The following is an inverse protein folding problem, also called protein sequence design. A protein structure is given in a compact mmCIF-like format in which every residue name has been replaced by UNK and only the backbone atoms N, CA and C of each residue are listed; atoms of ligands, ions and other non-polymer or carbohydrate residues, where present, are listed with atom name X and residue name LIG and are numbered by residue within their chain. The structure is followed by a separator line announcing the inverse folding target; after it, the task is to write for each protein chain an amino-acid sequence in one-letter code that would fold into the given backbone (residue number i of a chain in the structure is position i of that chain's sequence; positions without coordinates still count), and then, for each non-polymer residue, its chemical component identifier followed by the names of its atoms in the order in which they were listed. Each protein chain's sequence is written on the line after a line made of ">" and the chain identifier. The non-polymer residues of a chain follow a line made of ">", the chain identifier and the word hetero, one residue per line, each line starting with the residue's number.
data_IF_641763080460
#
_entry.id   IF_641763080460
#
_cell.length_a   1.000
_cell.length_b   1.000
_cell.length_c   1.000
_cell.angle_alpha   90.00
_cell.angle_beta   90.00
_cell.angle_gamma   90.00
#
_symmetry.space_group_name_H-M   'P 1'
#
loop_
_entity.id
_entity.type
_entity.pdbx_description
1 polymer ?
#
# COMPACT_ATOMS: atom_id res chain seq x y z
N UNK A 1 18.08 -11.81 19.61
CA UNK A 1 18.16 -13.17 19.44
C UNK A 1 17.96 -13.37 18.02
N UNK A 2 17.17 -12.04 16.80
CA UNK A 2 17.04 -12.80 15.53
C UNK A 2 18.29 -12.50 14.76
N UNK A 3 19.40 -11.73 15.27
CA UNK A 3 21.14 -11.34 14.60
C UNK A 3 21.65 -12.73 15.10
N UNK A 4 21.49 -13.29 15.89
CA UNK A 4 22.20 -14.59 16.65
C UNK A 4 21.95 -16.21 16.03
N UNK A 5 20.12 -16.47 16.06
CA UNK A 5 19.69 -16.98 15.40
C UNK A 5 18.84 -17.03 14.45
N UNK A 6 18.55 -16.32 13.53
CA UNK A 6 18.04 -15.75 12.43
C UNK A 6 19.14 -16.03 11.11
N UNK A 7 19.06 -16.24 9.96
CA UNK A 7 19.29 -16.62 8.74
C UNK A 7 20.85 -15.77 8.15
N UNK A 8 20.59 -14.49 8.96
CA UNK A 8 21.77 -13.64 8.90
C UNK A 8 22.66 -13.02 10.34
N UNK A 9 23.88 -13.03 9.75
CA UNK A 9 24.80 -12.11 10.37
C UNK A 9 25.03 -13.25 11.92
N UNK A 10 24.83 -14.66 12.42
CA UNK A 10 24.84 -15.50 13.21
C UNK A 10 25.52 -14.71 14.73
N UNK A 11 25.30 -13.94 14.71
CA UNK A 11 25.81 -13.24 15.69
C UNK A 11 26.22 -14.24 17.13
N UNK A 12 27.27 -14.37 17.87
CA UNK A 12 27.99 -14.98 19.00
C UNK A 12 27.55 -14.15 20.03
N UNK A 13 26.66 -15.13 21.32
CA UNK A 13 26.54 -14.31 22.57
C UNK A 13 27.30 -13.18 22.59
N UNK A 14 26.46 -12.15 23.63
CA UNK A 14 27.54 -11.12 23.80
C UNK A 14 28.35 -10.29 22.51
N UNK A 15 27.87 -10.60 21.38
CA UNK A 15 28.25 -9.75 20.29
C UNK A 15 27.47 -8.57 19.89
N UNK A 16 27.48 -7.38 19.54
CA UNK A 16 26.80 -6.21 19.65
C UNK A 16 26.74 -6.15 17.99
N UNK A 17 25.39 -5.69 17.37
CA UNK A 17 25.07 -5.40 15.84
C UNK A 17 26.04 -4.66 15.10
N UNK A 18 26.77 -3.64 15.97
CA UNK A 18 27.43 -2.36 15.65
C UNK A 18 28.02 -2.60 14.17
N UNK A 19 28.69 -3.79 13.85
CA UNK A 19 29.31 -3.87 12.75
C UNK A 19 28.22 -3.87 11.40
N UNK A 20 26.85 -4.62 11.89
CA UNK A 20 25.68 -4.20 11.01
C UNK A 20 24.95 -3.54 10.58
N UNK A 21 25.17 -2.43 11.65
CA UNK A 21 24.45 -0.71 11.04
C UNK A 21 25.55 0.25 10.69
N UNK A 22 26.83 0.76 11.28
CA UNK A 22 27.56 1.36 10.79
C UNK A 22 28.13 1.05 9.42
N UNK A 23 28.99 2.42 8.94
CA UNK A 23 29.32 2.61 7.84
C UNK A 23 28.39 1.99 6.33
N UNK A 24 27.23 1.84 6.39
CA UNK A 24 26.33 2.04 5.42
C UNK A 24 25.73 0.32 5.27
N UNK A 25 26.60 -0.70 6.02
CA UNK A 25 26.27 -2.00 5.39
C UNK A 25 24.47 -2.12 5.92
N UNK A 26 24.14 -1.58 6.63
CA UNK A 26 22.45 -1.74 6.97
C UNK A 26 21.17 -0.37 6.89
N UNK A 27 20.56 -0.34 6.24
CA UNK A 27 19.49 0.47 6.27
C UNK A 27 18.55 0.79 7.35
N UNK A 28 18.64 2.10 8.35
CA UNK A 28 17.12 1.73 9.02
C UNK A 28 15.91 2.49 8.39
N UNK A 29 14.81 1.85 8.40
CA UNK A 29 13.64 2.33 7.18
C UNK A 29 12.86 3.80 7.97
N UNK A 30 12.59 4.61 7.86
CA UNK A 30 11.55 5.11 7.70
C UNK A 30 10.50 5.39 7.30
N UNK A 31 9.37 4.57 7.84
CA UNK A 31 7.99 4.33 7.34
C UNK A 31 7.09 5.06 7.72
N UNK A 32 6.11 5.83 6.61
CA UNK A 32 4.98 6.35 6.70
C UNK A 32 3.87 5.90 6.46
N UNK A 33 2.84 6.47 7.14
CA UNK A 33 1.47 6.17 6.05
C UNK A 33 0.53 7.65 6.50
N UNK A 34 -0.68 7.24 5.89
CA UNK A 34 -1.71 8.27 5.84
C UNK A 34 -1.34 9.67 5.44
N UNK A 35 -0.50 10.15 4.31
CA UNK A 35 -0.34 11.23 3.56
C UNK A 35 -2.30 11.70 2.87
N UNK A 36 -2.79 11.16 2.73
CA UNK A 36 -4.06 11.37 2.46
C UNK A 36 -4.85 11.63 3.63
N UNK A 37 -5.00 11.12 4.80
CA UNK A 37 -5.74 11.65 6.09
C UNK A 37 -4.82 12.95 6.67
N UNK A 38 -3.40 13.35 6.78
CA UNK A 38 -3.17 14.20 6.94
C UNK A 38 -3.46 15.47 6.15
N UNK A 39 -3.93 15.29 4.98
CA UNK A 39 -3.75 16.34 3.81
C UNK A 39 -5.37 16.95 4.06
N UNK A 40 -6.10 15.57 4.54
CA UNK A 40 -7.90 16.15 4.74
C UNK A 40 -7.58 16.59 6.20
N UNK A 41 -7.49 16.58 7.07
CA UNK A 41 -7.04 16.97 8.17
C UNK A 41 -6.55 18.33 8.48
N UNK A 42 -5.44 18.50 7.43
CA UNK A 42 -4.77 20.07 7.55
C UNK A 42 -5.52 20.84 6.47
N UNK A 43 -6.53 20.63 5.39
CA UNK A 43 -6.97 21.55 4.37
C UNK A 43 -8.26 21.45 3.95
N UNK A 44 -8.66 19.87 4.46
CA UNK A 44 -9.95 19.41 4.01
C UNK A 44 -9.89 18.98 2.36
N UNK A 45 -8.83 18.31 2.06
CA UNK A 45 -8.84 17.98 0.64
C UNK A 45 -7.62 17.20 0.48
N UNK A 46 -7.49 16.30 -0.10
CA UNK A 46 -6.80 14.72 -0.90
C UNK A 46 -5.41 15.37 -0.85
N UNK A 47 -4.66 14.53 -0.78
CA UNK A 47 -2.82 15.36 -1.26
C UNK A 47 -3.03 14.82 -3.40
N UNK A 48 -3.89 14.53 -3.33
CA UNK A 48 -4.20 14.68 -4.90
C UNK A 48 -4.78 15.92 -5.61
N UNK A 49 -5.47 16.48 -4.81
CA UNK A 49 -5.31 18.46 -5.03
C UNK A 49 -4.26 19.05 -5.45
N UNK A 50 -4.46 19.98 -6.58
CA UNK A 50 -3.38 20.29 -7.25
C UNK A 50 -2.50 21.63 -5.77
N UNK A 51 -3.43 21.97 -5.68
CA UNK A 51 -3.32 22.94 -4.35
C UNK A 51 -2.82 22.44 -2.82
N UNK A 52 -3.14 21.26 -2.23
CA UNK A 52 -2.49 20.22 -1.45
C UNK A 52 -1.30 19.44 -1.56
N UNK A 53 -0.93 18.89 -3.34
CA UNK A 53 0.51 18.61 -3.34
C UNK A 53 1.39 19.24 -2.68
N UNK A 54 1.67 20.16 -3.21
CA UNK A 54 2.53 20.95 -2.82
C UNK A 54 2.94 20.27 -1.68
N UNK A 55 2.07 20.62 -0.34
CA UNK A 55 2.24 20.17 1.39
C UNK A 55 3.00 19.17 1.32
N UNK A 56 1.77 18.17 0.80
CA UNK A 56 2.74 16.52 0.87
C UNK A 56 3.98 15.96 0.42
N UNK A 57 3.83 17.01 -0.47
CA UNK A 57 5.38 16.84 -1.01
C UNK A 57 6.63 17.38 -0.18
N UNK A 58 6.18 18.77 0.04
CA UNK A 58 7.62 19.18 1.58
C UNK A 58 7.56 18.39 2.65
N UNK A 59 6.50 17.65 3.24
CA UNK A 59 6.42 16.71 3.71
C UNK A 59 7.13 15.48 3.48
N UNK A 60 6.93 14.68 2.69
CA UNK A 60 8.02 14.01 2.22
C UNK A 60 9.42 14.18 2.06
N UNK A 61 9.43 15.69 1.35
CA UNK A 61 11.60 16.18 1.18
C UNK A 61 11.91 16.17 2.81
N UNK A 62 10.89 16.79 3.79
CA UNK A 62 11.43 16.67 4.91
C UNK A 62 11.88 15.48 5.94
N UNK A 63 10.86 14.65 5.23
CA UNK A 63 11.15 13.26 6.07
C UNK A 63 12.40 12.48 5.17
N UNK A 64 12.99 13.09 3.94
CA UNK A 64 14.39 12.76 3.48
C UNK A 64 15.55 13.61 3.99
N UNK A 65 14.92 14.54 4.24
CA UNK A 65 16.32 15.78 4.64
C UNK A 65 16.93 14.82 6.31
N UNK A 66 15.58 14.66 7.05
CA UNK A 66 15.67 14.12 8.68
C UNK A 66 16.86 12.76 8.30
N UNK A 67 15.88 11.80 7.66
CA UNK A 67 17.48 10.96 7.17
C UNK A 67 18.65 10.78 7.19
N UNK A 68 19.06 11.83 5.90
CA UNK A 68 20.19 12.54 6.05
C UNK A 68 20.85 13.49 6.82
N UNK A 69 20.18 14.00 7.67
CA UNK A 69 20.64 14.71 8.73
C UNK A 69 21.19 13.62 10.08
N UNK A 70 20.37 12.35 10.22
CA UNK A 70 20.61 11.58 11.08
C UNK A 70 21.62 10.40 10.64
N UNK A 71 21.72 10.00 8.83
CA UNK A 71 23.09 9.51 8.49
C UNK A 71 24.48 10.58 9.39
N UNK A 72 24.21 11.46 8.84
CA UNK A 72 25.47 12.24 9.04
C UNK A 72 25.94 12.42 10.51
N UNK A 73 24.97 12.39 11.37
CA UNK A 73 25.14 12.58 12.80
C UNK A 73 25.42 11.21 12.82
N UNK A 74 24.89 9.80 12.56
CA UNK A 74 25.13 8.91 13.43
C UNK A 74 26.03 7.66 13.16
N UNK A 75 26.72 8.25 11.57
CA UNK A 75 26.86 7.00 10.41
C UNK A 75 26.23 5.68 9.98
N UNK A 76 25.07 6.03 10.60
CA UNK A 76 24.24 4.54 10.12
C UNK A 76 23.34 5.30 8.72
N UNK A 77 22.80 4.34 7.58
CA UNK A 77 21.90 4.78 6.97
C UNK A 77 20.25 4.47 6.92
N UNK A 78 20.27 6.03 6.93
CA UNK A 78 18.03 6.08 6.86
C UNK A 78 17.76 6.33 5.64
N UNK A 79 17.03 5.64 5.51
CA UNK A 79 15.63 5.89 4.11
C UNK A 79 14.27 6.13 4.47
N UNK A 80 13.08 6.68 3.61
CA UNK A 80 12.21 7.09 3.40
C UNK A 80 11.74 5.37 3.12
N UNK A 81 10.43 5.22 3.84
CA UNK A 81 9.87 3.73 3.02
C UNK A 81 8.83 4.11 3.19
N UNK A 82 7.84 3.65 1.87
CA UNK A 82 6.30 3.90 2.12
C UNK A 82 6.34 2.29 2.11
N UNK A 83 5.85 1.80 3.25
CA UNK A 83 5.45 0.99 4.26
C UNK A 83 4.23 0.27 3.73
N UNK A 84 4.00 -0.51 3.35
CA UNK A 84 2.90 -1.62 3.15
C UNK A 84 2.63 -1.77 4.37
N UNK A 85 1.15 -1.73 5.30
CA UNK A 85 0.46 -1.45 6.20
C UNK A 85 -0.42 -2.68 6.54
N UNK A 86 -0.63 -3.43 5.85
CA UNK A 86 -1.87 -4.99 6.14
C UNK A 86 -2.40 -4.31 7.22
N UNK A 87 -2.41 -5.33 7.87
CA UNK A 87 -3.39 -5.08 9.30
C UNK A 87 -2.89 -3.92 10.23
N UNK A 88 -1.79 -3.10 10.03
CA UNK A 88 -1.59 -2.56 10.23
C UNK A 88 -2.35 -0.88 10.51
N UNK A 89 -2.72 -0.84 9.32
CA UNK A 89 -3.99 0.35 8.79
C UNK A 89 -5.02 0.33 10.10
N UNK A 90 -5.83 -0.88 9.82
CA UNK A 90 -6.91 -1.02 10.77
C UNK A 90 -6.86 -1.07 12.00
N UNK A 91 -5.44 -0.95 12.90
CA UNK A 91 -4.99 -0.80 14.26
C UNK A 91 -4.76 0.74 14.18
N UNK A 92 -3.83 1.22 13.58
CA UNK A 92 -4.13 2.65 13.50
C UNK A 92 -5.31 3.29 13.35
N UNK A 93 -6.41 3.17 12.61
CA UNK A 93 -7.42 3.77 12.52
C UNK A 93 -8.15 3.30 14.11
N UNK A 94 -8.14 2.52 14.52
CA UNK A 94 -8.95 1.92 15.68
C UNK A 94 -8.34 2.72 17.19
N UNK A 95 -7.11 2.75 16.94
CA UNK A 95 -6.51 3.46 17.83
C UNK A 95 -6.45 5.11 17.98
N UNK A 96 -6.31 5.63 16.46
CA UNK A 96 -6.67 7.36 16.46
C UNK A 96 -8.46 7.52 16.41
N UNK A 97 -9.14 6.61 16.09
CA UNK A 97 -10.85 6.81 16.72
C UNK A 97 -11.51 6.92 18.29
N UNK A 98 -10.46 5.82 18.80
CA UNK A 98 -9.89 5.88 20.27
C UNK A 98 -9.59 7.12 20.81
N UNK A 99 -8.39 8.15 20.14
CA UNK A 99 -7.87 8.98 21.06
C UNK A 99 -8.61 9.94 20.50
N UNK A 100 -9.01 10.71 19.19
CA UNK A 100 -9.47 11.73 18.62
C UNK A 100 -10.80 11.62 18.40
N UNK A 101 -11.82 10.55 18.81
CA UNK A 101 -12.70 9.95 17.95
C UNK A 101 -13.16 10.12 16.39
N UNK A 102 -14.44 10.41 15.98
CA UNK A 102 -14.75 9.95 14.37
C UNK A 102 -14.27 11.72 14.09
N UNK A 103 -13.68 12.01 12.94
CA UNK A 103 -13.71 12.72 11.95
C UNK A 103 -13.17 12.71 10.67
N UNK A 104 -14.77 13.22 10.25
CA UNK A 104 -14.84 12.94 8.57
C UNK A 104 -13.57 13.01 7.82
N UNK A 105 -13.52 11.88 7.13
CA UNK A 105 -12.15 11.94 6.24
C UNK A 105 -11.01 11.57 6.73
N UNK A 106 -11.22 11.46 7.63
CA UNK A 106 -9.80 11.73 8.73
C UNK A 106 -9.66 10.10 9.71
N UNK A 107 -10.79 9.77 10.60
CA UNK A 107 -11.21 8.65 11.33
C UNK A 107 -11.86 8.22 11.10
N UNK A 108 -12.72 8.15 10.04
CA UNK A 108 -14.30 7.99 10.63
C UNK A 108 -13.86 6.56 9.12
N UNK A 109 -13.28 5.77 8.96
CA UNK A 109 -12.88 4.64 8.21
C UNK A 109 -12.32 3.39 9.48
N UNK A 110 -12.42 2.08 8.97
CA UNK A 110 -11.41 1.34 9.74
C UNK A 110 -10.42 1.05 9.21
N UNK A 111 -9.47 1.99 8.46
CA UNK A 111 -8.27 2.20 7.99
C UNK A 111 -7.57 3.39 7.42
N UNK A 112 -6.21 3.46 7.49
CA UNK A 112 -5.58 4.46 7.04
C UNK A 112 -4.84 4.07 5.64
N UNK A 113 -5.01 5.29 4.92
CA UNK A 113 -4.51 5.03 3.16
C UNK A 113 -2.76 4.96 3.87
N UNK A 114 -2.15 3.65 2.95
CA UNK A 114 -0.76 3.04 3.15
C UNK A 114 -0.22 4.16 2.07
N UNK A 115 0.71 4.71 2.99
CA UNK A 115 2.00 5.51 2.67
C UNK A 115 1.15 7.07 2.37
N UNK A 116 1.74 7.07 0.15
CA UNK A 116 1.76 7.98 -0.36
C UNK A 116 0.06 7.37 -1.56
N UNK A 117 -0.39 6.54 -1.42
CA UNK A 117 -1.50 5.84 -2.43
C UNK A 117 -2.41 6.49 -2.43
N UNK A 118 -3.09 7.20 -3.53
CA UNK A 118 -4.49 7.37 -4.05
C UNK A 118 -5.65 7.10 -3.06
N UNK A 119 -6.28 7.99 -2.47
CA UNK A 119 -7.71 7.11 -1.50
C UNK A 119 -8.17 5.95 -2.35
N UNK A 120 -8.64 5.16 -1.96
CA UNK A 120 -9.57 3.96 -2.58
C UNK A 120 -10.81 4.10 -3.01
N UNK A 121 -11.59 5.13 -2.69
CA UNK A 121 -12.52 5.92 -3.07
C UNK A 121 -12.28 7.10 -4.24
N UNK A 122 -11.16 7.11 -4.55
CA UNK A 122 -11.31 8.40 -5.63
C UNK A 122 -10.86 7.80 -6.79
N UNK A 123 -12.12 8.16 -7.83
CA UNK A 123 -11.96 7.69 -9.20
C UNK A 123 -10.99 8.44 -9.97
N UNK A 124 -10.04 7.69 -10.17
CA UNK A 124 -8.72 7.55 -11.14
C UNK A 124 -8.53 6.94 -12.00
N UNK A 125 -7.71 7.32 -13.38
CA UNK A 125 -7.21 6.12 -14.25
C UNK A 125 -6.08 5.60 -13.61
N UNK A 126 -5.47 4.25 -14.22
CA UNK A 126 -4.32 3.83 -14.05
C UNK A 126 -3.35 4.43 -14.01
N UNK A 127 -3.01 5.16 -15.32
CA UNK A 127 -2.09 6.19 -15.88
C UNK A 127 -2.13 7.47 -15.24
N UNK A 128 -3.00 8.02 -14.73
CA UNK A 128 -3.21 9.04 -13.84
C UNK A 128 -2.53 9.14 -12.23
N UNK A 129 -2.95 8.13 -11.77
CA UNK A 129 -2.59 7.17 -10.84
C UNK A 129 -1.33 6.79 -10.69
N UNK A 130 -0.67 6.01 -11.50
CA UNK A 130 0.58 5.90 -11.72
C UNK A 130 1.42 6.79 -11.49
N UNK A 131 1.15 8.00 -12.80
CA UNK A 131 1.78 9.21 -12.79
C UNK A 131 2.25 10.28 -11.51
N UNK A 132 0.88 9.90 -10.98
CA UNK A 132 0.81 11.28 -9.54
C UNK A 132 1.59 10.17 -8.61
N UNK A 133 1.85 8.63 -8.28
CA UNK A 133 2.23 7.95 -7.38
C UNK A 133 3.72 8.22 -7.56
N UNK A 134 4.45 8.40 -8.98
CA UNK A 134 5.65 8.49 -9.29
C UNK A 134 6.51 9.26 -8.88
N UNK A 135 5.65 10.18 -8.19
CA UNK A 135 6.71 11.54 -7.80
C UNK A 135 7.04 11.02 -6.02
N UNK A 136 6.21 10.99 -5.27
CA UNK A 136 6.16 9.96 -4.45
C UNK A 136 6.90 9.14 -3.62
N UNK A 137 7.34 8.05 -5.01
CA UNK A 137 8.09 6.89 -4.86
C UNK A 137 9.41 7.36 -4.85
N UNK A 138 9.93 8.46 -5.64
CA UNK A 138 10.84 9.17 -5.76
C UNK A 138 11.74 9.61 -4.67
N UNK A 139 10.83 10.20 -3.91
CA UNK A 139 11.23 10.80 -2.42
C UNK A 139 11.14 8.97 -1.43
N UNK A 140 10.41 8.20 -1.58
CA UNK A 140 11.09 6.48 -0.87
C UNK A 140 11.49 6.10 -1.48
N UNK A 141 13.00 6.65 -1.34
CA UNK A 141 14.25 6.11 -1.89
C UNK A 141 14.58 4.27 -0.97
N UNK A 142 13.97 3.99 -0.30
CA UNK A 142 14.25 3.12 0.97
C UNK A 142 13.25 1.98 0.24
N UNK A 143 12.11 1.83 -0.57
CA UNK A 143 11.33 1.08 -1.43
C UNK A 143 9.92 1.76 -1.44
N UNK A 144 9.26 1.58 -2.19
CA UNK A 144 7.60 1.67 -2.24
C UNK A 144 7.08 0.58 -3.75
N UNK A 145 5.59 1.00 -3.39
CA UNK A 145 5.01 0.12 -4.54
C UNK A 145 3.48 0.67 -4.64
N UNK A 146 3.36 0.71 -5.95
CA UNK A 146 1.99 0.99 -6.52
C UNK A 146 1.28 -0.07 -6.66
N UNK A 147 -0.51 -0.15 -6.44
CA UNK A 147 -1.07 -0.75 -6.74
C UNK A 147 -2.01 -0.67 -8.07
N UNK A 148 -2.40 -0.73 -9.22
CA UNK A 148 -2.99 -0.69 -9.88
C UNK A 148 -4.25 -1.92 -10.17
N UNK A 149 -5.45 -1.80 -9.97
CA UNK A 149 -6.56 -2.58 -10.26
C UNK A 149 -6.83 -2.65 -12.09
N UNK A 150 -7.05 -3.54 -12.29
CA UNK A 150 -6.96 -3.62 -13.76
C UNK A 150 -8.11 -4.69 -14.15
N UNK A 151 -8.96 -4.74 -15.23
CA UNK A 151 -10.00 -5.62 -15.27
C UNK A 151 -9.57 -7.00 -15.92
N UNK A 152 -9.82 -8.17 -16.30
CA UNK A 152 -9.20 -9.38 -16.79
C UNK A 152 -8.72 -8.76 -18.42
N UNK A 153 -7.99 -8.33 -18.44
CA UNK A 153 -7.19 -7.98 -19.67
C UNK A 153 -6.42 -9.91 -20.86
N UNK A 154 -6.60 -10.88 -20.49
CA UNK A 154 -6.68 -11.99 -20.87
C UNK A 154 -6.57 -11.65 -22.44
N UNK A 155 -7.65 -11.26 -23.37
CA UNK A 155 -7.73 -10.98 -24.59
C UNK A 155 -7.31 -9.35 -24.80
N UNK A 156 -6.77 -8.53 -24.05
CA UNK A 156 -6.44 -7.00 -24.50
C UNK A 156 -4.48 -7.29 -24.38
N UNK A 157 -3.60 -8.00 -24.81
CA UNK A 157 -2.58 -7.96 -24.60
C UNK A 157 -2.12 -6.61 -24.71
N UNK A 158 -2.42 -5.76 -26.34
CA UNK A 158 -2.10 -4.60 -26.21
C UNK A 158 -2.15 -3.46 -25.29
N UNK A 159 -3.18 -3.39 -24.53
CA UNK A 159 -3.33 -2.58 -23.22
C UNK A 159 -2.38 -3.19 -22.25
N UNK A 160 -2.34 -4.23 -21.79
CA UNK A 160 -1.09 -4.75 -21.02
C UNK A 160 0.09 -4.21 -20.87
N UNK A 161 0.46 -4.07 -22.14
CA UNK A 161 1.79 -3.94 -22.32
C UNK A 161 2.21 -2.02 -22.69
N UNK A 162 0.50 -1.81 -23.16
CA UNK A 162 0.75 -0.69 -22.67
C UNK A 162 0.89 0.41 -21.26
N UNK A 163 0.71 -0.46 -20.27
CA UNK A 163 0.18 -0.36 -18.71
C UNK A 163 1.97 -0.63 -18.43
N UNK A 164 2.05 -1.72 -19.03
CA UNK A 164 3.90 -1.90 -18.49
C UNK A 164 4.67 -1.35 -18.78
N UNK A 165 4.66 -1.05 -20.64
CA UNK A 165 5.72 0.29 -20.62
C UNK A 165 5.68 1.17 -19.63
N UNK A 166 4.27 2.28 -19.61
CA UNK A 166 4.00 3.08 -18.90
C UNK A 166 4.55 3.66 -17.33
N UNK A 167 4.61 2.06 -16.68
CA UNK A 167 5.12 1.71 -15.07
C UNK A 167 6.97 1.90 -15.46
N UNK A 168 7.35 1.27 -16.78
CA UNK A 168 8.61 1.02 -17.07
C UNK A 168 9.35 2.35 -17.34
N UNK A 169 8.27 3.55 -17.77
CA UNK A 169 9.23 4.60 -18.51
C UNK A 169 9.00 5.83 -16.89
N UNK A 170 8.13 5.41 -16.23
CA UNK A 170 7.71 6.37 -15.25
C UNK A 170 7.76 5.84 -13.85
N UNK A 171 7.52 4.85 -13.30
CA UNK A 171 7.75 4.28 -11.98
C UNK A 171 8.41 3.17 -11.03
N UNK A 172 9.14 3.50 -10.32
CA UNK A 172 10.08 2.49 -9.76
C UNK A 172 9.59 0.97 -9.32
N UNK A 173 8.75 0.75 -9.17
CA UNK A 173 8.02 -1.04 -8.84
C UNK A 173 6.30 -0.33 -9.00
N UNK A 174 5.72 -0.98 -9.37
CA UNK A 174 4.28 -1.20 -9.44
C UNK A 174 3.96 -2.73 -9.89
N UNK A 175 2.50 -2.99 -9.49
CA UNK A 175 2.16 -3.90 -9.78
C UNK A 175 0.75 -4.35 -10.30
N UNK A 176 0.12 -4.87 -10.86
CA UNK A 176 -0.93 -4.90 -11.31
C UNK A 176 -1.58 -6.19 -11.37
N UNK A 177 -2.91 -5.21 -10.24
CA UNK A 177 -4.34 -7.04 -10.23
C UNK A 177 -5.26 -6.88 -10.70
N UNK A 178 -5.98 -7.85 -10.91
CA UNK A 178 -6.33 -8.74 -11.80
C UNK A 178 -7.60 -9.46 -11.12
N UNK A 179 -8.80 -9.20 -10.94
CA UNK A 179 -10.04 -9.66 -10.07
C UNK A 179 -10.49 -10.60 -11.25
N UNK A 180 -9.73 -11.94 -10.99
CA UNK A 180 -10.11 -13.10 -11.61
C UNK A 180 -10.94 -14.13 -10.92
N UNK A 181 -12.31 -13.89 -10.47
CA UNK A 181 -12.92 -15.28 -10.24
C UNK A 181 -13.29 -15.89 -10.67
N UNK A 182 -13.79 -17.33 -10.07
CA UNK A 182 -14.93 -17.71 -10.87
C UNK A 182 -15.75 -18.61 -10.09
N UNK A 183 -17.04 -18.53 -10.72
CA UNK A 183 -17.95 -19.53 -9.89
C UNK A 183 -18.00 -20.57 -11.41
N UNK A 184 -18.33 -21.99 -10.22
CA UNK A 184 -18.24 -23.38 -10.92
C UNK A 184 -19.79 -23.85 -11.11
N UNK A 185 -20.60 -22.56 -10.54
CA UNK A 185 -21.73 -22.85 -10.63
C UNK A 185 -22.73 -22.71 -12.15
N UNK A 186 -22.18 -21.65 -12.18
CA UNK A 186 -22.91 -20.63 -13.88
C UNK A 186 -21.37 -20.54 -14.74
N UNK A 187 -20.24 -20.81 -14.38
CA UNK A 187 -19.16 -20.55 -15.35
C UNK A 187 -18.60 -19.08 -15.49
N UNK A 188 -19.55 -18.27 -14.32
CA UNK A 188 -18.97 -16.99 -14.49
C UNK A 188 -17.40 -16.43 -14.27
N UNK A 189 -16.68 -15.72 -15.12
CA UNK A 189 -15.35 -15.70 -15.07
C UNK A 189 -14.85 -14.13 -15.00
N UNK A 190 -14.88 -13.32 -13.70
CA UNK A 190 -14.87 -11.78 -13.70
C UNK A 190 -14.75 -11.72 -12.06
N UNK A 191 -15.28 -10.29 -11.45
CA UNK A 191 -15.14 -9.90 -9.59
C UNK A 191 -16.52 -10.65 -8.80
N UNK A 192 -16.38 -11.84 -8.24
CA UNK A 192 -16.98 -12.21 -7.55
C UNK A 192 -17.18 -11.38 -6.37
N UNK A 193 -18.25 -10.90 -5.95
CA UNK A 193 -18.63 -9.59 -5.24
C UNK A 193 -18.95 -10.10 -3.53
N UNK A 194 -18.77 -9.29 -2.80
CA UNK A 194 -18.68 -9.15 -0.95
C UNK A 194 -20.40 -8.23 -0.61
N UNK A 195 -20.88 -9.12 -0.38
CA UNK A 195 -22.38 -8.65 0.40
C UNK A 195 -22.51 -8.99 1.58
N UNK A 196 -23.74 -8.45 2.56
CA UNK A 196 -24.11 -8.35 3.45
C UNK A 196 -25.08 -9.62 3.49
N UNK A 197 -24.96 -10.48 4.21
CA UNK A 197 -26.21 -11.01 4.55
C UNK A 197 -26.87 -10.60 5.74
N UNK A 198 -28.08 -11.43 5.67
CA UNK A 198 -29.64 -10.79 7.05
C UNK A 198 -28.68 -10.49 8.38
N UNK A 199 -27.89 -11.26 8.80
CA UNK A 199 -27.19 -10.88 9.90
C UNK A 199 -26.29 -10.03 9.79
N UNK A 200 -25.67 -9.19 8.99
CA UNK A 200 -24.87 -8.45 8.59
C UNK A 200 -23.21 -8.81 8.53
N UNK A 201 -23.45 -10.18 8.35
CA UNK A 201 -22.02 -11.02 7.71
C UNK A 201 -21.67 -10.78 6.32
N UNK A 202 -20.50 -10.25 6.22
CA UNK A 202 -19.52 -10.34 5.09
C UNK A 202 -19.52 -11.96 4.14
N UNK A 203 -20.41 -11.92 2.90
CA UNK A 203 -19.95 -13.10 2.40
C UNK A 203 -19.70 -12.72 0.75
N UNK A 204 -19.36 -13.77 -0.39
CA UNK A 204 -19.21 -14.03 -1.33
C UNK A 204 -20.49 -14.11 -1.90
N UNK A 205 -20.48 -13.18 -3.08
CA UNK A 205 -21.75 -13.85 -4.16
C UNK A 205 -21.83 -13.37 -5.32
N UNK A 206 -21.74 -14.77 -6.39
CA UNK A 206 -21.54 -14.65 -7.71
C UNK A 206 -22.61 -13.86 -8.50
N UNK A 207 -22.65 -12.33 -8.98
CA UNK A 207 -23.20 -11.31 -9.78
C UNK A 207 -23.96 -11.72 -10.80
N UNK A 208 -23.74 -13.12 -11.02
CA UNK A 208 -24.44 -14.17 -12.53
C UNK A 208 -25.73 -14.84 -11.69
N UNK A 209 -25.21 -15.35 -10.86
CA UNK A 209 -26.03 -16.29 -10.70
C UNK A 209 -26.67 -16.24 -9.06
N UNK A 210 -25.93 -15.63 -8.22
CA UNK A 210 -26.53 -15.58 -6.83
C UNK A 210 -25.55 -16.34 -5.80
N UNK A 211 -24.61 -17.44 -6.76
CA UNK A 211 -24.40 -18.44 -6.26
C UNK A 211 -23.60 -17.74 -4.69
N UNK A 212 -23.69 -18.43 -3.73
CA UNK A 212 -23.21 -17.83 -2.63
C UNK A 212 -22.29 -18.96 -1.46
N UNK A 213 -22.74 -20.26 -2.05
CA UNK A 213 -21.48 -21.40 -1.14
C UNK A 213 -20.23 -21.39 -2.14
N UNK A 214 -19.39 -21.36 -0.71
CA UNK A 214 -17.91 -20.82 -1.31
C UNK A 214 -17.16 -21.84 -1.79
N UNK A 215 -17.40 -23.22 -1.28
CA UNK A 215 -16.51 -24.65 -2.10
C UNK A 215 -16.97 -24.70 -3.67
N UNK A 216 -17.93 -23.58 -4.09
CA UNK A 216 -18.11 -23.39 -5.46
C UNK A 216 -17.69 -22.09 -6.50
N UNK A 217 -16.71 -22.05 -5.58
CA UNK A 217 -16.47 -20.19 -6.34
C UNK A 217 -14.93 -20.29 -5.99
N UNK A 218 -14.22 -19.89 -6.98
CA UNK A 218 -12.57 -19.28 -6.97
C UNK A 218 -12.29 -18.04 -6.67
N UNK A 219 -12.19 -17.60 -5.50
CA UNK A 219 -11.93 -16.19 -5.09
C UNK A 219 -10.72 -16.04 -4.75
N UNK A 220 -9.57 -15.18 -5.76
CA UNK A 220 -8.48 -14.72 -5.16
C UNK A 220 -8.53 -13.42 -5.11
N UNK A 221 -7.90 -12.83 -3.77
CA UNK A 221 -7.32 -11.53 -3.78
C UNK A 221 -6.02 -11.24 -2.87
N UNK A 222 -5.78 -10.34 -3.76
CA UNK A 222 -3.65 -9.93 -2.93
C UNK A 222 -4.27 -8.93 -1.87
N UNK A 223 -3.68 -9.36 -1.18
CA UNK A 223 -3.20 -8.40 0.00
C UNK A 223 -1.84 -8.02 0.16
N UNK A 224 -1.48 -6.92 -0.16
CA UNK A 224 -0.56 -6.54 0.39
C UNK A 224 0.87 -7.07 -0.33
N UNK A 225 1.54 -7.88 -0.17
CA UNK A 225 2.61 -8.76 -1.06
C UNK A 225 1.96 -10.57 -0.53
N UNK A 226 0.13 -10.59 -0.06
CA UNK A 226 0.49 -12.39 -0.17
C UNK A 226 -1.15 -12.58 -1.27
N UNK A 227 -0.90 -13.45 -2.12
CA UNK A 227 -2.46 -14.05 -2.43
C UNK A 227 -2.95 -14.38 -1.41
N UNK A 228 -4.49 -14.45 -1.17
CA UNK A 228 -5.41 -14.68 -0.12
C UNK A 228 -6.66 -15.67 -1.21
N UNK A 229 -6.81 -16.63 -0.99
CA UNK A 229 -8.26 -17.59 -1.36
C UNK A 229 -8.75 -18.16 -0.28
#
# INVERSE_FOLDING_TARGET
>A
ILWQYGALAHLKKGETIDKLLYDGYSTISLGYAGIHEMCMRMYGKSHTDPEVRPFAMKVMQRLNDKCAEWKAAENISYSVYGTPMESTTYRFAKCLQKRFGIIPGVTDKNYITNSYHVHVTEEIDAFSKLKFESEFQKLSPGGAISYVEVPNMKQNIPAVLSVMKFIYDNIMYAELNTKSDFCDVCGYDGEIQIKEDENGKLIWECPNCGNRDQDKMSVARRTCGYIGT
#
